data_IF_242736530439
#
_entry.id   IF_242736530439
#
_cell.length_a   1.000
_cell.length_b   1.000
_cell.length_c   1.000
_cell.angle_alpha   90.00
_cell.angle_beta   90.00
_cell.angle_gamma   90.00
#
_symmetry.space_group_name_H-M   'P 1'
#
loop_
_entity.id
_entity.type
_entity.pdbx_description
1 polymer ?
#
# COMPACT_ATOMS: atom_id res chain seq x y z
N UNK A 1 -4.32 -22.77 -38.76
CA UNK A 1 -6.08 -22.20 -38.51
C UNK A 1 -6.68 -23.19 -37.82
N UNK A 2 -6.65 -24.36 -38.03
CA UNK A 2 -7.36 -25.27 -36.84
C UNK A 2 -7.43 -24.93 -35.65
N UNK A 3 -6.75 -25.53 -34.78
CA UNK A 3 -6.33 -24.82 -34.03
C UNK A 3 -7.10 -23.23 -33.03
N UNK A 4 -6.69 -22.44 -33.90
CA UNK A 4 -7.55 -21.36 -33.65
C UNK A 4 -8.78 -20.73 -33.73
N UNK A 5 -9.39 -21.69 -34.47
CA UNK A 5 -10.64 -21.96 -34.57
C UNK A 5 -11.69 -22.90 -33.60
N UNK A 6 -10.73 -23.60 -33.38
CA UNK A 6 -11.13 -24.47 -31.66
C UNK A 6 -11.57 -23.85 -30.83
N UNK A 7 -10.12 -23.55 -30.45
CA UNK A 7 -9.80 -22.43 -29.56
C UNK A 7 -11.08 -21.41 -29.17
N UNK A 8 -11.59 -20.65 -30.05
CA UNK A 8 -12.13 -19.61 -30.26
C UNK A 8 -13.63 -19.81 -30.07
N UNK A 9 -13.99 -21.36 -30.72
CA UNK A 9 -15.39 -21.77 -30.92
C UNK A 9 -15.50 -22.54 -28.99
N UNK A 10 -14.18 -23.27 -28.40
CA UNK A 10 -14.68 -23.65 -27.15
C UNK A 10 -15.13 -22.35 -25.70
N UNK A 11 -14.16 -21.54 -26.38
CA UNK A 11 -14.37 -20.00 -25.78
C UNK A 11 -15.71 -19.36 -25.85
N UNK A 12 -16.68 -19.60 -26.52
CA UNK A 12 -18.03 -19.29 -26.36
C UNK A 12 -18.84 -20.66 -25.55
N UNK A 13 -18.72 -21.82 -26.21
CA UNK A 13 -19.42 -22.96 -25.87
C UNK A 13 -19.35 -23.63 -24.57
N UNK A 14 -17.96 -23.26 -23.94
CA UNK A 14 -17.58 -23.97 -22.52
C UNK A 14 -18.51 -23.15 -21.09
N UNK A 15 -18.21 -21.83 -21.74
CA UNK A 15 -19.47 -21.33 -20.36
C UNK A 15 -21.00 -21.09 -20.91
N UNK A 16 -21.62 -22.12 -21.99
CA UNK A 16 -22.57 -22.04 -21.81
C UNK A 16 -23.21 -23.73 -21.26
N UNK A 17 -22.28 -24.74 -21.04
CA UNK A 17 -22.58 -25.98 -20.44
C UNK A 17 -22.94 -25.81 -18.72
N UNK A 18 -23.92 -25.96 -18.62
CA UNK A 18 -24.86 -25.76 -17.02
C UNK A 18 -23.57 -26.55 -16.29
N UNK A 19 -23.67 -25.98 -14.95
CA UNK A 19 -23.08 -26.44 -14.13
C UNK A 19 -23.39 -28.42 -13.89
N UNK A 20 -22.14 -29.07 -13.60
CA UNK A 20 -22.68 -30.36 -13.55
C UNK A 20 -22.43 -31.16 -14.93
N UNK A 21 -22.79 -30.21 -15.84
CA UNK A 21 -22.39 -30.63 -17.75
C UNK A 21 -21.14 -31.24 -18.08
N UNK A 22 -20.02 -31.14 -17.44
CA UNK A 22 -18.53 -31.91 -17.62
C UNK A 22 -18.29 -32.09 -16.31
N UNK A 23 -17.63 -33.43 -16.23
CA UNK A 23 -17.29 -34.15 -14.49
C UNK A 23 -15.78 -33.70 -14.63
N UNK A 24 -15.42 -33.55 -13.26
CA UNK A 24 -14.61 -32.92 -13.05
C UNK A 24 -13.17 -33.70 -13.94
N UNK A 25 -13.49 -35.26 -14.00
CA UNK A 25 -11.99 -35.82 -14.14
C UNK A 25 -11.75 -35.66 -16.23
N UNK A 26 -12.97 -35.36 -16.81
CA UNK A 26 -13.15 -34.78 -18.03
C UNK A 26 -12.53 -33.53 -17.98
N UNK A 27 -12.98 -32.85 -16.68
CA UNK A 27 -12.46 -30.86 -16.95
C UNK A 27 -11.15 -30.87 -16.82
N UNK A 28 -10.82 -31.65 -16.15
CA UNK A 28 -8.88 -31.93 -16.23
C UNK A 28 -8.41 -32.39 -17.30
N UNK A 29 -9.06 -33.81 -17.71
CA UNK A 29 -8.48 -33.70 -18.85
C UNK A 29 -8.09 -33.31 -19.99
N UNK A 30 -9.45 -32.93 -20.40
CA UNK A 30 -9.78 -31.35 -21.49
C UNK A 30 -8.61 -30.59 -21.22
N UNK A 31 -8.34 -29.86 -19.81
CA UNK A 31 -7.43 -28.99 -19.14
C UNK A 31 -5.96 -29.24 -20.08
N UNK A 32 -5.97 -30.30 -19.52
CA UNK A 32 -4.43 -31.10 -20.27
C UNK A 32 -4.48 -30.88 -21.78
N UNK A 33 -5.09 -31.40 -22.54
CA UNK A 33 -5.21 -31.39 -23.68
C UNK A 33 -5.01 -30.08 -24.26
N UNK A 34 -5.83 -28.86 -23.81
CA UNK A 34 -5.64 -27.32 -24.26
C UNK A 34 -4.29 -26.84 -23.85
N UNK A 35 -3.71 -27.31 -22.96
CA UNK A 35 -2.40 -26.43 -22.47
C UNK A 35 -1.24 -27.01 -23.27
N UNK A 36 -1.32 -28.25 -23.89
CA UNK A 36 -0.24 -28.38 -24.67
C UNK A 36 0.15 -27.57 -25.79
N UNK A 37 -1.12 -27.57 -26.86
CA UNK A 37 -0.93 -26.49 -27.91
C UNK A 37 -0.92 -25.10 -27.56
N UNK A 38 -1.51 -24.56 -26.52
CA UNK A 38 -1.97 -23.22 -26.17
C UNK A 38 -0.02 -22.78 -25.24
N UNK A 39 0.64 -23.59 -24.71
CA UNK A 39 1.76 -23.50 -24.08
C UNK A 39 3.31 -23.64 -24.85
N UNK A 40 3.08 -24.94 -25.77
CA UNK A 40 3.99 -25.25 -27.31
C UNK A 40 3.82 -24.39 -28.52
N UNK A 41 2.96 -24.24 -28.44
CA UNK A 41 2.41 -23.22 -30.37
C UNK A 41 2.23 -21.46 -29.61
N UNK A 42 2.42 -21.35 -28.54
CA UNK A 42 2.07 -20.05 -28.06
C UNK A 42 2.26 -18.78 -28.77
N UNK A 43 3.53 -18.68 -28.96
CA UNK A 43 4.28 -17.94 -29.77
C UNK A 43 3.78 -17.22 -31.00
N UNK A 44 3.15 -18.76 -32.05
CA UNK A 44 2.72 -18.78 -32.84
C UNK A 44 1.08 -18.73 -33.15
N UNK A 45 0.72 -18.44 -32.32
CA UNK A 45 -0.59 -18.10 -32.40
C UNK A 45 -1.25 -16.84 -31.89
N UNK A 46 -1.85 -16.28 -32.53
CA UNK A 46 -2.53 -14.77 -32.39
C UNK A 46 -2.94 -14.35 -30.97
N UNK A 47 -3.08 -13.20 -31.03
CA UNK A 47 -3.29 -12.52 -29.64
C UNK A 47 -5.10 -13.07 -29.65
N UNK A 48 -6.09 -13.24 -30.57
CA UNK A 48 -7.09 -13.53 -30.12
C UNK A 48 -7.24 -14.97 -29.85
N UNK A 49 -6.67 -16.05 -30.47
CA UNK A 49 -6.73 -17.33 -30.33
C UNK A 49 -5.83 -17.68 -29.04
N UNK A 50 -5.24 -17.58 -28.93
CA UNK A 50 -4.31 -17.52 -27.10
C UNK A 50 -5.62 -17.15 -26.22
N UNK A 51 -5.58 -15.85 -26.17
CA UNK A 51 -6.87 -15.23 -25.25
C UNK A 51 -7.76 -16.04 -25.47
N UNK A 52 -8.31 -16.97 -26.00
CA UNK A 52 -9.79 -17.65 -26.40
C UNK A 52 -8.96 -18.91 -25.49
N UNK A 53 -8.22 -19.69 -25.96
CA UNK A 53 -7.65 -20.94 -25.28
C UNK A 53 -7.68 -20.34 -23.49
N UNK A 54 -6.81 -19.16 -23.36
CA UNK A 54 -6.48 -19.10 -21.83
C UNK A 54 -7.74 -18.51 -21.10
N UNK A 55 -9.00 -18.07 -21.57
CA UNK A 55 -10.08 -17.94 -21.02
C UNK A 55 -10.75 -19.27 -20.72
N UNK A 56 -11.22 -20.48 -21.81
CA UNK A 56 -11.38 -21.90 -21.42
C UNK A 56 -10.99 -22.39 -20.53
N UNK A 57 -9.47 -21.95 -20.24
CA UNK A 57 -9.06 -22.78 -19.40
C UNK A 57 -9.53 -22.63 -17.97
N UNK A 58 -9.21 -20.97 -17.91
CA UNK A 58 -10.15 -20.65 -16.28
C UNK A 58 -10.97 -20.71 -16.57
N UNK A 59 -12.17 -21.29 -17.35
CA UNK A 59 -13.44 -21.35 -17.52
C UNK A 59 -14.08 -23.35 -16.95
N UNK A 60 -12.85 -23.66 -17.21
CA UNK A 60 -12.96 -24.89 -17.33
C UNK A 60 -12.84 -25.08 -15.60
N UNK A 61 -11.05 -24.83 -15.21
CA UNK A 61 -10.66 -24.67 -14.10
C UNK A 61 -11.59 -24.70 -12.66
N UNK A 62 -12.82 -23.06 -13.13
CA UNK A 62 -13.31 -22.29 -11.85
C UNK A 62 -14.74 -23.14 -12.21
N UNK A 63 -15.40 -23.74 -13.10
CA UNK A 63 -16.94 -24.31 -13.24
C UNK A 63 -16.73 -25.82 -13.16
N UNK A 64 -16.04 -26.56 -13.10
CA UNK A 64 -15.69 -28.38 -13.32
C UNK A 64 -14.83 -28.76 -12.42
N UNK A 65 -13.62 -28.39 -12.64
CA UNK A 65 -12.29 -28.91 -11.80
C UNK A 65 -12.80 -29.53 -10.46
N UNK A 66 -12.35 -30.38 -10.04
CA UNK A 66 -12.44 -30.68 -8.42
C UNK A 66 -11.89 -29.46 -7.78
N UNK A 67 -12.09 -28.45 -6.81
CA UNK A 67 -11.30 -27.25 -6.36
C UNK A 67 -10.53 -27.65 -5.43
N UNK A 68 -10.93 -28.88 -4.86
CA UNK A 68 -10.48 -29.64 -3.62
C UNK A 68 -9.22 -30.49 -3.59
N UNK A 69 -9.10 -30.46 -4.47
CA UNK A 69 -8.18 -31.58 -5.39
C UNK A 69 -6.72 -30.59 -6.30
N UNK A 70 -5.54 -30.55 -5.40
CA UNK A 70 -4.16 -29.54 -6.43
C UNK A 70 -4.15 -30.22 -7.39
N UNK A 71 -4.35 -31.70 -7.50
CA UNK A 71 -4.45 -32.20 -8.94
C UNK A 71 -4.74 -32.30 -10.08
N UNK A 72 -6.20 -32.18 -9.55
CA UNK A 72 -7.48 -31.59 -10.64
C UNK A 72 -6.61 -30.22 -11.60
N UNK A 73 -6.39 -28.98 -10.60
CA UNK A 73 -6.09 -27.70 -11.20
C UNK A 73 -4.56 -27.27 -11.68
N UNK A 74 -3.70 -28.27 -11.15
CA UNK A 74 -2.40 -28.08 -11.35
C UNK A 74 -1.61 -26.82 -12.61
N UNK A 75 -2.04 -28.39 -13.57
CA UNK A 75 -1.92 -28.26 -14.66
C UNK A 75 -2.36 -26.66 -15.75
N UNK A 76 -3.60 -26.37 -14.82
CA UNK A 76 -3.83 -25.08 -15.62
C UNK A 76 -3.98 -24.26 -14.89
N UNK A 77 -3.74 -23.90 -13.60
CA UNK A 77 -3.02 -22.76 -13.09
C UNK A 77 -1.92 -22.48 -13.48
N UNK A 78 -0.61 -23.49 -13.78
CA UNK A 78 0.38 -23.16 -14.37
C UNK A 78 0.59 -22.39 -15.54
N UNK A 79 -0.36 -23.13 -16.29
CA UNK A 79 -0.72 -22.65 -17.48
C UNK A 79 -1.10 -20.70 -17.73
N UNK A 80 -1.73 -20.56 -16.57
CA UNK A 80 -2.26 -19.32 -16.23
C UNK A 80 -1.67 -18.83 -15.67
N UNK A 81 -0.81 -19.11 -14.46
CA UNK A 81 0.72 -18.16 -14.07
C UNK A 81 1.14 -18.00 -15.90
N UNK A 82 2.00 -18.49 -16.14
CA UNK A 82 2.63 -18.38 -17.21
C UNK A 82 2.40 -17.33 -18.27
N UNK A 83 1.03 -17.19 -17.99
CA UNK A 83 0.22 -16.30 -19.79
C UNK A 83 0.06 -14.96 -18.75
N UNK A 84 -0.04 -14.84 -17.28
CA UNK A 84 -0.24 -13.65 -16.20
C UNK A 84 0.87 -12.54 -16.84
N UNK A 85 2.15 -13.13 -17.17
CA UNK A 85 2.86 -12.68 -17.39
C UNK A 85 3.24 -12.02 -18.71
N UNK A 86 2.64 -12.56 -19.80
CA UNK A 86 2.67 -12.77 -21.24
C UNK A 86 3.31 -11.46 -21.63
N UNK A 87 3.61 -11.15 -22.95
CA UNK A 87 3.47 -9.69 -23.55
C UNK A 87 3.23 -9.20 -23.44
N UNK A 88 2.03 -9.76 -24.78
CA UNK A 88 0.53 -9.26 -24.88
C UNK A 88 -0.45 -9.11 -24.15
N UNK A 89 -1.12 -7.65 -23.86
CA UNK A 89 -1.49 -7.21 -22.61
C UNK A 89 -2.77 -7.59 -22.81
N UNK A 90 -3.70 -8.23 -23.83
CA UNK A 90 -5.29 -8.79 -23.72
C UNK A 90 -5.33 -10.02 -23.40
N UNK A 91 -4.07 -11.26 -23.40
CA UNK A 91 -3.63 -12.30 -23.32
C UNK A 91 -2.94 -12.26 -21.79
N UNK A 92 -2.19 -11.37 -21.68
CA UNK A 92 -2.34 -11.31 -19.95
C UNK A 92 -3.30 -10.93 -18.90
N UNK A 93 -4.15 -10.05 -19.35
CA UNK A 93 -5.13 -9.75 -18.47
C UNK A 93 -6.47 -10.67 -18.64
N UNK A 94 -6.37 -11.25 -19.38
CA UNK A 94 -7.34 -12.32 -19.09
C UNK A 94 -6.91 -13.44 -18.73
N UNK A 95 -5.39 -13.95 -18.45
CA UNK A 95 -4.85 -14.67 -17.20
C UNK A 95 -5.04 -13.96 -15.90
N UNK A 96 -4.47 -13.44 -15.34
CA UNK A 96 -5.30 -12.64 -14.51
C UNK A 96 -6.37 -12.59 -13.63
N UNK A 97 -7.38 -12.09 -14.39
CA UNK A 97 -8.57 -11.95 -14.19
C UNK A 97 -9.13 -13.38 -13.99
N UNK A 98 -9.03 -14.33 -14.79
CA UNK A 98 -8.40 -16.25 -14.92
C UNK A 98 -7.79 -16.74 -13.61
N UNK A 99 -7.02 -16.45 -12.54
CA UNK A 99 -6.41 -16.49 -11.78
C UNK A 99 -7.03 -15.90 -10.34
N UNK A 100 -7.49 -14.96 -10.84
CA UNK A 100 -7.90 -13.58 -9.35
C UNK A 100 -9.18 -14.64 -9.45
N UNK A 101 -10.20 -15.01 -10.58
CA UNK A 101 -11.26 -15.78 -10.11
C UNK A 101 -11.54 -17.19 -9.27
N UNK A 102 -9.99 -18.01 -9.90
CA UNK A 102 -9.69 -19.14 -9.17
C UNK A 102 -9.50 -19.21 -8.04
N UNK A 103 -8.46 -18.20 -7.86
CA UNK A 103 -8.05 -17.98 -6.19
C UNK A 103 -9.55 -17.69 -5.35
N UNK A 104 -10.29 -16.63 -5.65
CA UNK A 104 -11.07 -16.18 -4.96
C UNK A 104 -12.37 -17.74 -4.87
N UNK A 105 -12.50 -18.98 -5.78
CA UNK A 105 -13.08 -20.03 -5.47
C UNK A 105 -12.45 -20.79 -4.41
N UNK A 106 -11.75 -21.01 -4.22
CA UNK A 106 -10.32 -22.08 -3.61
C UNK A 106 -11.36 -21.84 -1.99
N UNK A 107 -11.49 -22.94 -1.39
CA UNK A 107 -12.38 -23.21 0.01
C UNK A 107 -11.04 -24.03 0.65
N UNK A 108 -10.22 -24.90 -0.12
CA UNK A 108 -9.53 -25.74 0.45
C UNK A 108 -8.44 -25.15 1.16
N UNK A 109 -8.11 -25.46 2.24
CA UNK A 109 -6.52 -24.66 2.84
C UNK A 109 -5.47 -25.40 2.32
N UNK A 110 -5.86 -26.37 2.06
CA UNK A 110 -4.58 -27.37 1.09
C UNK A 110 -4.27 -26.74 0.14
N UNK A 111 -5.13 -26.40 -0.91
CA UNK A 111 -5.18 -26.25 -1.93
C UNK A 111 -4.64 -24.56 -2.21
N UNK A 112 -5.51 -24.03 -1.45
CA UNK A 112 -4.77 -22.24 -1.19
C UNK A 112 -3.30 -22.05 -0.98
N UNK A 113 -3.11 -23.25 0.24
CA UNK A 113 -1.16 -23.14 0.71
C UNK A 113 -0.70 -24.22 -1.26
N UNK A 114 -0.59 -24.42 -1.68
CA UNK A 114 -0.56 -25.15 -3.00
C UNK A 114 -0.46 -23.97 -4.31
N UNK A 115 -1.01 -23.69 -4.40
CA UNK A 115 -1.71 -22.14 -4.80
C UNK A 115 -0.46 -20.98 -4.67
N UNK A 116 -0.92 -20.88 -3.41
CA UNK A 116 0.40 -20.17 -3.25
C UNK A 116 1.38 -20.01 -3.32
N UNK A 117 1.98 -21.32 -3.19
CA UNK A 117 3.61 -21.84 -3.03
C UNK A 117 3.86 -21.32 -4.38
N UNK A 118 3.16 -22.32 -5.24
CA UNK A 118 3.54 -21.55 -6.78
C UNK A 118 3.44 -20.39 -7.34
N UNK A 119 2.46 -19.45 -7.03
CA UNK A 119 2.58 -18.50 -6.93
C UNK A 119 4.18 -17.67 -6.53
N UNK A 120 4.09 -17.97 -5.23
CA UNK A 120 5.32 -17.45 -4.59
C UNK A 120 6.72 -17.99 -4.92
N UNK A 121 6.82 -18.86 -5.91
CA UNK A 121 8.11 -19.70 -6.29
C UNK A 121 8.34 -19.07 -7.83
N UNK A 122 7.27 -18.60 -8.56
CA UNK A 122 7.38 -17.59 -9.88
C UNK A 122 7.97 -16.18 -8.99
N UNK A 123 7.34 -15.13 -8.25
CA UNK A 123 8.19 -14.54 -6.84
C UNK A 123 9.61 -14.66 -7.57
N UNK A 124 9.72 -15.38 -6.30
CA UNK A 124 11.37 -16.05 -6.30
C UNK A 124 11.97 -16.24 -7.91
N UNK A 125 11.51 -16.36 -8.73
CA UNK A 125 12.18 -16.91 -9.80
C UNK A 125 12.52 -14.98 -10.32
N UNK A 126 11.45 -14.24 -10.36
CA UNK A 126 11.69 -12.64 -10.12
C UNK A 126 12.57 -11.91 -9.79
N UNK A 127 12.67 -12.58 -8.36
CA UNK A 127 13.65 -11.70 -7.26
C UNK A 127 14.46 -10.75 -7.89
N UNK A 128 15.43 -11.52 -8.13
CA UNK A 128 16.86 -10.67 -9.08
C UNK A 128 16.35 -9.39 -9.56
N UNK A 129 15.41 -9.30 -10.83
CA UNK A 129 15.60 -8.31 -11.65
C UNK A 129 14.16 -7.63 -11.06
N UNK A 130 13.42 -7.92 -9.96
CA UNK A 130 13.12 -6.82 -8.93
C UNK A 130 13.53 -6.00 -8.36
N UNK A 131 14.96 -6.88 -7.55
CA UNK A 131 15.35 -6.07 -6.99
C UNK A 131 16.50 -4.80 -7.72
N UNK A 132 16.48 -5.70 -9.01
CA UNK A 132 17.71 -4.36 -9.75
C UNK A 132 16.34 -3.01 -10.20
N UNK A 133 15.86 -3.74 -10.57
CA UNK A 133 14.52 -2.68 -11.18
C UNK A 133 14.25 -1.54 -10.03
N UNK A 134 14.02 -1.92 -8.74
CA UNK A 134 13.58 -1.43 -7.41
C UNK A 134 14.56 -0.32 -7.11
N UNK A 135 15.69 -0.67 -7.48
CA UNK A 135 17.61 0.02 -7.25
C UNK A 135 17.33 1.32 -8.03
N UNK A 136 16.61 0.54 -9.43
CA UNK A 136 17.51 1.32 -10.66
C UNK A 136 16.62 3.09 -10.37
N UNK A 137 17.08 4.11 -10.70
CA UNK A 137 16.57 5.75 -10.42
C UNK A 137 16.57 5.96 -11.68
N UNK A 138 15.24 6.59 -11.86
CA UNK A 138 14.47 6.66 -13.19
C UNK A 138 15.33 8.59 -13.52
N UNK A 139 16.05 8.77 -14.09
CA UNK A 139 16.48 9.88 -14.11
C UNK A 139 15.32 11.06 -14.83
N UNK A 140 14.88 12.37 -14.02
CA UNK A 140 13.64 13.30 -14.39
C UNK A 140 14.13 13.71 -15.99
N UNK A 141 13.06 13.35 -16.34
CA UNK A 141 12.62 13.46 -18.11
C UNK A 141 12.35 12.48 -18.49
N UNK A 142 12.74 11.50 -18.12
CA UNK A 142 12.71 9.60 -18.65
C UNK A 142 11.32 9.29 -18.68
N UNK A 143 10.69 8.93 -19.77
CA UNK A 143 9.38 7.95 -19.29
C UNK A 143 9.51 6.77 -18.98
N UNK A 144 8.90 6.26 -17.82
CA UNK A 144 8.91 5.45 -17.45
C UNK A 144 8.81 4.10 -18.34
N UNK A 145 7.79 4.24 -18.89
CA UNK A 145 8.06 2.43 -20.37
C UNK A 145 9.66 2.92 -21.13
N UNK A 146 9.91 3.95 -21.06
CA UNK A 146 11.45 3.29 -21.86
C UNK A 146 12.27 3.07 -21.17
N UNK A 147 12.21 3.14 -19.66
CA UNK A 147 13.43 2.82 -18.87
C UNK A 147 13.37 0.82 -18.82
N UNK A 148 11.90 0.28 -18.70
CA UNK A 148 11.46 -0.77 -18.56
C UNK A 148 11.90 -1.60 -19.82
N UNK A 149 13.02 -2.10 -20.61
CA UNK A 149 13.25 -3.21 -21.97
C UNK A 149 12.28 -4.24 -21.47
N UNK A 150 12.02 -4.63 -22.26
CA UNK A 150 10.89 -5.52 -23.22
C UNK A 150 11.14 -6.63 -21.98
N UNK A 151 12.60 -7.03 -21.88
CA UNK A 151 13.23 -8.14 -21.29
C UNK A 151 13.21 -8.05 -19.62
N UNK A 152 12.61 -6.90 -19.21
CA UNK A 152 12.10 -6.93 -17.57
C UNK A 152 10.87 -6.68 -17.32
N UNK A 153 9.60 -6.34 -18.84
CA UNK A 153 8.05 -6.08 -18.39
C UNK A 153 7.48 -7.75 -17.49
N UNK A 154 8.17 -9.00 -17.80
CA UNK A 154 7.59 -9.84 -16.96
C UNK A 154 7.84 -9.54 -15.25
N UNK A 155 8.12 -9.46 -14.86
CA UNK A 155 8.90 -8.88 -13.55
C UNK A 155 7.76 -7.83 -12.85
N UNK A 156 7.68 -6.89 -13.96
CA UNK A 156 6.21 -5.80 -13.27
C UNK A 156 4.94 -6.62 -13.40
N UNK A 157 4.84 -7.31 -14.22
CA UNK A 157 3.85 -8.17 -14.34
C UNK A 157 3.57 -8.93 -13.27
N UNK A 158 4.66 -9.89 -12.83
CA UNK A 158 4.48 -10.17 -11.17
C UNK A 158 3.64 -9.84 -10.43
N UNK A 159 4.25 -8.61 -10.39
CA UNK A 159 3.69 -7.33 -9.10
C UNK A 159 2.16 -7.44 -9.16
N UNK A 160 1.96 -7.11 -10.63
CA UNK A 160 0.23 -6.70 -10.78
C UNK A 160 -0.25 -8.50 -10.61
N UNK A 161 -0.07 -9.37 -10.48
CA UNK A 161 -0.35 -10.93 -10.25
C UNK A 161 -0.65 -11.27 -9.28
N UNK A 162 0.97 -10.56 -7.90
CA UNK A 162 0.09 -10.61 -6.97
C UNK A 162 -0.43 -9.22 -6.09
N UNK A 163 -0.75 -8.52 -6.64
CA UNK A 163 -2.10 -7.31 -6.51
C UNK A 163 -3.21 -8.07 -6.82
N UNK A 164 -3.33 -9.31 -7.56
CA UNK A 164 -4.89 -9.53 -7.83
C UNK A 164 -4.96 -10.50 -6.76
N UNK A 165 -4.42 -11.12 -6.26
CA UNK A 165 -4.42 -12.73 -5.83
C UNK A 165 -3.62 -12.70 -4.40
N UNK A 166 -3.20 -11.79 -3.56
CA UNK A 166 -3.21 -11.15 -2.61
C UNK A 166 -3.87 -11.80 -1.21
N UNK A 167 -5.40 -11.11 -1.48
CA UNK A 167 -6.18 -11.51 -0.62
C UNK A 167 -6.77 -12.85 -0.79
N UNK A 168 -6.14 -13.70 -1.60
CA UNK A 168 -6.32 -14.93 -1.56
C UNK A 168 -5.71 -15.96 -0.86
N UNK A 169 -4.44 -15.19 -0.71
CA UNK A 169 -3.00 -16.26 -0.39
C UNK A 169 -3.39 -17.01 0.88
N UNK A 170 -2.43 -18.00 1.29
CA UNK A 170 -2.34 -18.22 2.79
C UNK A 170 -1.56 -17.78 3.66
N UNK A 171 -1.69 -17.64 5.06
CA UNK A 171 -1.04 -16.45 5.68
C UNK A 171 0.27 -16.29 5.68
N UNK A 172 0.77 -17.56 5.76
CA UNK A 172 2.42 -17.60 5.74
C UNK A 172 3.09 -17.24 4.47
N UNK A 173 2.63 -17.51 3.41
CA UNK A 173 3.01 -16.77 1.75
C UNK A 173 2.66 -15.15 2.03
N UNK A 174 1.63 -14.74 2.25
CA UNK A 174 1.36 -13.63 2.38
C UNK A 174 2.49 -12.81 3.44
N UNK A 175 2.39 -13.24 4.42
CA UNK A 175 4.15 -12.68 5.44
C UNK A 175 5.12 -13.05 4.20
N UNK A 176 5.34 -13.85 3.70
CA UNK A 176 6.54 -14.06 2.74
C UNK A 176 6.41 -13.22 1.72
N UNK A 177 5.57 -12.98 1.13
CA UNK A 177 5.33 -12.06 0.08
C UNK A 177 5.73 -10.12 0.45
N UNK A 178 5.09 -9.44 1.79
CA UNK A 178 4.67 -8.42 2.19
C UNK A 178 6.09 -8.17 2.93
N UNK A 179 7.01 -9.46 3.02
CA UNK A 179 8.63 -8.93 3.36
C UNK A 179 9.01 -8.40 2.50
N UNK A 180 9.25 -9.63 1.27
CA UNK A 180 9.38 -8.79 0.19
C UNK A 180 9.53 -7.54 -0.33
N UNK A 181 8.39 -7.55 -0.39
CA UNK A 181 7.65 -6.13 -1.18
C UNK A 181 8.26 -5.04 -0.38
N UNK A 182 8.15 -5.09 1.00
CA UNK A 182 9.08 -4.34 1.62
C UNK A 182 10.33 -3.37 1.40
N UNK A 183 10.86 -5.27 1.41
CA UNK A 183 12.31 -4.67 1.04
C UNK A 183 12.70 -4.36 -0.43
N UNK A 184 11.66 -4.25 -1.49
CA UNK A 184 11.54 -4.25 -2.87
C UNK A 184 11.15 -2.16 -2.56
N UNK A 185 10.87 -1.77 -1.28
CA UNK A 185 10.46 -0.65 -1.70
C UNK A 185 11.58 0.19 -1.03
N UNK A 186 12.00 1.09 -1.85
CA UNK A 186 12.98 2.08 -1.96
C UNK A 186 12.41 3.02 -1.46
N UNK A 187 13.51 4.40 -1.25
CA UNK A 187 13.20 5.95 -0.87
C UNK A 187 13.41 6.63 -1.97
N UNK A 188 13.34 6.13 -3.07
CA UNK A 188 13.24 6.97 -4.43
C UNK A 188 12.23 6.05 -5.46
N UNK A 189 11.89 6.49 -5.91
CA UNK A 189 10.98 6.20 -7.25
C UNK A 189 11.80 5.77 -8.53
N UNK A 190 11.03 4.86 -8.72
CA UNK A 190 11.71 3.52 -9.28
C UNK A 190 9.93 3.25 -10.69
N UNK A 191 10.87 2.07 -11.35
CA UNK A 191 9.53 1.68 -12.82
C UNK A 191 8.90 1.06 -11.86
N UNK A 192 9.40 0.35 -10.22
CA UNK A 192 8.05 -0.39 -10.31
C UNK A 192 6.92 -0.21 -8.90
N UNK A 193 8.04 1.65 -8.45
CA UNK A 193 7.46 1.89 -7.21
C UNK A 193 5.93 1.77 -6.97
N UNK A 194 5.09 2.12 -8.24
CA UNK A 194 3.28 2.09 -8.11
C UNK A 194 3.01 0.57 -8.12
N UNK A 195 3.12 -0.63 -8.70
CA UNK A 195 3.19 -1.52 -8.94
C UNK A 195 3.26 -2.23 -7.17
N UNK A 196 4.55 -1.74 -6.47
CA UNK A 196 4.62 -1.94 -5.44
C UNK A 196 4.28 -1.89 -3.86
N UNK A 197 3.42 -0.81 -3.97
CA UNK A 197 2.78 0.50 -3.57
C UNK A 197 0.92 -0.20 -3.55
N UNK A 198 0.84 -0.45 -5.12
CA UNK A 198 -0.73 -1.21 -4.70
C UNK A 198 -0.57 -2.19 -4.13
N UNK A 199 0.38 -3.21 -4.58
CA UNK A 199 0.32 -4.74 -3.06
C UNK A 199 0.23 -4.47 -1.65
N UNK A 200 1.38 -3.77 -1.77
CA UNK A 200 1.25 -3.78 -0.35
C UNK A 200 -0.38 -2.53 0.15
N UNK A 201 -0.71 -1.88 -0.23
CA UNK A 201 -2.10 -1.28 -0.10
C UNK A 201 -3.27 -2.40 0.10
N UNK A 202 -3.21 -3.01 -1.12
CA UNK A 202 -3.89 -4.29 -1.02
C UNK A 202 -3.68 -5.57 0.03
N UNK A 203 -2.97 -5.84 0.42
CA UNK A 203 -2.31 -6.39 1.84
C UNK A 203 -2.70 -5.76 2.92
N UNK A 204 -3.12 -4.57 2.97
CA UNK A 204 -3.36 -3.85 4.25
C UNK A 204 -4.96 -3.99 4.42
N UNK A 205 -5.57 -3.81 2.67
CA UNK A 205 -6.71 -3.91 3.05
C UNK A 205 -7.63 -5.54 3.21
N UNK A 206 -6.59 -6.41 2.60
CA UNK A 206 -6.98 -8.04 2.77
C UNK A 206 -6.46 -8.57 3.77
N UNK A 207 -5.78 -8.50 4.40
CA UNK A 207 -4.94 -9.05 5.35
C UNK A 207 -6.26 -8.94 6.95
N UNK A 208 -6.76 -10.21 7.75
CA UNK A 208 -6.95 -10.29 8.77
C UNK A 208 -5.73 -9.70 9.83
N UNK A 209 -5.52 -9.44 11.12
CA UNK A 209 -4.82 -8.84 12.09
C UNK A 209 -3.37 -10.19 12.06
N UNK A 210 -3.09 -10.69 10.98
CA UNK A 210 -1.91 -11.59 10.84
C UNK A 210 -0.52 -11.32 10.52
N UNK A 211 -0.73 -9.93 10.10
CA UNK A 211 0.65 -9.44 9.84
C UNK A 211 1.56 -9.42 10.44
N UNK A 212 2.65 -9.79 10.47
CA UNK A 212 3.93 -9.82 11.65
C UNK A 212 4.30 -7.95 12.12
N UNK A 213 4.34 -7.80 13.38
CA UNK A 213 4.83 -6.40 13.89
C UNK A 213 6.27 -5.62 13.14
N UNK A 214 7.16 -6.88 12.90
CA UNK A 214 8.19 -6.22 12.54
C UNK A 214 8.16 -5.68 10.95
N UNK A 215 7.47 -6.14 10.19
CA UNK A 215 7.17 -6.34 8.43
C UNK A 215 6.19 -4.20 8.60
N UNK A 216 5.40 -4.59 9.35
CA UNK A 216 4.77 -3.55 9.15
C UNK A 216 5.67 -2.11 9.86
N UNK A 217 6.50 -2.39 11.30
CA UNK A 217 7.57 -1.24 11.09
C UNK A 217 8.41 -1.15 10.27
N UNK A 218 8.90 -2.36 9.69
CA UNK A 218 9.92 -2.19 8.66
C UNK A 218 9.15 -0.99 7.62
N UNK A 219 7.92 -1.70 6.85
CA UNK A 219 7.26 -0.95 5.81
C UNK A 219 6.82 0.70 6.13
N UNK A 220 6.64 1.10 6.91
CA UNK A 220 6.32 2.61 7.92
C UNK A 220 7.92 3.21 8.14
N UNK A 221 8.86 2.35 8.08
CA UNK A 221 10.05 3.44 7.89
C UNK A 221 10.75 3.31 6.25
N UNK A 222 10.35 2.08 5.71
CA UNK A 222 10.55 2.24 4.20
C UNK A 222 9.32 3.38 3.36
N UNK A 223 8.66 3.69 3.72
CA UNK A 223 7.30 4.80 3.33
C UNK A 223 7.96 6.38 3.73
N UNK A 224 8.43 6.16 5.03
CA UNK A 224 8.83 7.36 5.95
C UNK A 224 9.80 7.88 4.75
N UNK A 225 11.15 7.15 4.97
CA UNK A 225 12.18 7.37 3.98
C UNK A 225 11.59 8.00 2.81
N UNK A 226 10.78 7.72 1.88
CA UNK A 226 10.11 7.73 0.45
C UNK A 226 9.71 9.03 0.77
N UNK A 227 9.05 9.63 1.94
CA UNK A 227 8.07 10.77 2.04
C UNK A 227 9.64 11.94 2.78
N UNK A 228 9.99 11.79 3.10
CA UNK A 228 11.11 12.43 3.40
C UNK A 228 11.93 12.74 2.35
N UNK A 229 12.15 12.14 1.43
CA UNK A 229 12.92 12.39 -0.20
C UNK A 229 11.78 12.51 -1.15
N UNK A 230 10.85 13.75 -0.80
CA UNK A 230 9.65 14.49 -1.47
C UNK A 230 9.83 14.72 -2.84
N UNK A 231 11.33 15.47 -2.49
CA UNK A 231 11.84 16.36 -3.75
C UNK A 231 12.12 15.74 -4.82
N UNK A 232 12.69 14.16 -4.83
CA UNK A 232 13.64 13.68 -5.71
C UNK A 232 12.54 12.22 -6.23
N UNK A 233 11.01 12.75 -5.34
CA UNK A 233 9.78 12.01 -5.77
C UNK A 233 8.59 12.49 -6.67
N UNK A 234 7.64 12.00 -7.40
CA UNK A 234 6.46 12.59 -7.86
C UNK A 234 5.84 13.02 -6.91
N UNK A 235 4.96 14.13 -7.09
CA UNK A 235 4.31 14.47 -5.99
C UNK A 235 3.02 13.37 -5.64
N UNK A 236 1.98 12.89 -7.05
CA UNK A 236 1.62 11.99 -6.95
C UNK A 236 1.81 10.46 -6.13
N UNK A 237 2.93 10.26 -6.23
CA UNK A 237 3.06 9.28 -5.69
C UNK A 237 3.32 9.12 -4.21
N UNK A 238 3.94 10.68 -3.73
CA UNK A 238 4.40 10.63 -2.28
C UNK A 238 2.84 10.81 -1.49
N UNK A 239 1.89 11.36 -2.79
CA UNK A 239 0.44 11.65 -1.97
C UNK A 239 0.30 9.90 -1.47
N UNK A 240 0.25 9.44 -2.50
CA UNK A 240 -0.09 7.85 -2.34
C UNK A 240 0.72 7.08 -1.45
N UNK A 241 1.59 7.42 -1.00
CA UNK A 241 2.47 6.88 0.09
C UNK A 241 2.39 7.87 1.50
N UNK A 242 1.71 8.86 1.41
CA UNK A 242 1.51 9.89 2.29
C UNK A 242 0.04 8.54 3.46
N UNK A 243 -1.23 8.37 2.12
CA UNK A 243 -2.49 8.04 2.44
C UNK A 243 -2.09 6.87 3.01
N UNK A 244 -0.88 6.02 2.08
CA UNK A 244 -0.41 4.35 2.61
C UNK A 244 0.08 4.14 4.20
N UNK A 245 0.78 5.36 4.69
CA UNK A 245 1.25 5.81 5.91
C UNK A 245 0.23 5.68 6.79
N UNK A 246 -0.65 5.99 6.72
CA UNK A 246 -1.88 6.20 7.61
C UNK A 246 -2.97 5.12 7.57
N UNK A 247 -2.63 4.62 6.14
CA UNK A 247 -3.57 3.17 6.27
C UNK A 247 -2.25 2.21 7.35
N UNK A 248 -1.22 2.18 7.07
CA UNK A 248 -0.29 1.09 8.03
C UNK A 248 -0.31 1.62 9.57
N UNK A 249 -0.21 2.67 9.80
CA UNK A 249 -0.66 3.59 11.09
C UNK A 249 -2.29 2.55 11.66
N UNK A 250 -3.37 2.56 10.74
CA UNK A 250 -4.31 2.25 11.49
C UNK A 250 -3.92 0.23 11.24
N UNK A 251 -3.37 -0.22 10.56
CA UNK A 251 -3.32 -1.76 10.93
C UNK A 251 -2.52 -1.95 11.59
N UNK A 252 -1.29 -0.82 12.33
CA UNK A 252 -0.34 -1.17 13.38
C UNK A 252 -1.14 -1.51 14.55
N UNK A 253 -2.08 -0.59 14.80
CA UNK A 253 -3.17 -0.25 15.90
C UNK A 253 -4.16 -1.59 16.09
N UNK A 254 -4.61 -2.29 14.78
CA UNK A 254 -5.08 -3.00 15.27
C UNK A 254 -4.70 -4.44 15.33
N UNK A 255 -3.17 -4.37 15.01
CA UNK A 255 -2.52 -5.68 15.27
C UNK A 255 -1.72 -5.35 17.31
N UNK A 256 -1.43 -4.24 17.43
CA UNK A 256 -0.87 -4.04 18.42
C UNK A 256 -0.39 -2.19 18.50
N UNK A 257 -1.79 -1.70 19.53
CA UNK A 257 -2.07 -0.59 19.81
C UNK A 257 -0.53 0.38 19.96
N UNK A 258 0.50 -0.47 20.93
CA UNK A 258 1.82 0.63 21.30
C UNK A 258 2.27 0.53 19.91
N UNK A 259 2.56 -0.14 19.49
CA UNK A 259 3.52 -0.37 17.95
C UNK A 259 2.71 1.13 17.37
N UNK A 260 1.12 1.49 17.03
CA UNK A 260 0.59 2.57 16.56
C UNK A 260 1.66 3.74 17.52
N UNK A 261 0.89 3.80 18.94
CA UNK A 261 2.14 5.10 19.44
C UNK A 261 3.25 5.14 19.09
N UNK A 262 3.84 4.23 19.61
CA UNK A 262 5.25 4.23 19.08
C UNK A 262 5.98 4.73 17.47
N UNK A 263 5.06 4.37 16.76
CA UNK A 263 5.54 4.76 15.41
C UNK A 263 4.71 6.02 14.67
N UNK A 264 3.76 6.30 15.32
CA UNK A 264 3.03 7.82 15.05
C UNK A 264 4.06 9.17 15.27
N UNK A 265 4.74 9.11 15.49
CA UNK A 265 5.83 10.52 15.65
C UNK A 265 6.31 10.61 14.26
N UNK A 266 6.94 9.07 14.00
CA UNK A 266 8.27 9.27 12.65
C UNK A 266 7.02 9.62 11.80
N UNK A 267 5.90 9.16 11.71
CA UNK A 267 4.95 9.43 10.78
C UNK A 267 4.45 10.74 10.19
N UNK A 268 4.16 11.11 11.80
CA UNK A 268 3.61 12.83 11.78
C UNK A 268 5.16 13.13 11.19
N UNK A 269 6.21 13.32 11.77
CA UNK A 269 7.43 13.76 11.29
C UNK A 269 7.77 13.89 9.49
N UNK A 270 7.75 12.85 8.99
CA UNK A 270 7.44 12.60 7.40
C UNK A 270 6.82 13.38 7.03
N UNK A 271 5.47 13.35 7.23
CA UNK A 271 4.39 14.06 6.69
C UNK A 271 4.28 15.98 7.13
N UNK A 272 5.15 16.25 8.18
CA UNK A 272 4.82 17.39 8.47
C UNK A 272 5.78 18.39 7.87
N UNK A 273 6.53 17.63 7.03
CA UNK A 273 7.57 17.81 5.66
C UNK A 273 7.05 18.11 4.77
N UNK A 274 5.75 17.56 4.22
CA UNK A 274 4.84 18.39 3.29
C UNK A 274 4.20 19.95 3.10
N UNK A 275 4.12 19.72 3.96
CA UNK A 275 3.43 21.22 4.72
C UNK A 275 3.96 22.60 4.09
N UNK A 276 4.81 22.49 4.08
CA UNK A 276 6.07 23.42 3.07
C UNK A 276 5.90 23.25 1.57
N UNK A 277 5.07 22.31 1.38
CA UNK A 277 4.91 22.05 -0.23
C UNK A 277 4.57 23.06 -0.92
N UNK A 278 3.97 22.82 -2.40
CA UNK A 278 2.96 23.41 -2.99
C UNK A 278 1.58 23.19 -2.22
N UNK A 279 0.69 23.89 -2.81
CA UNK A 279 -0.92 23.75 -2.23
C UNK A 279 -1.52 22.66 -2.16
N UNK A 280 -1.80 22.02 -3.33
CA UNK A 280 -2.28 20.87 -3.41
C UNK A 280 -1.15 19.65 -2.52
N UNK A 281 -0.77 19.87 -2.40
CA UNK A 281 0.28 18.51 -1.34
C UNK A 281 -0.08 18.95 -0.21
N UNK A 282 0.32 20.21 0.13
CA UNK A 282 0.25 20.73 1.66
C UNK A 282 -1.04 20.80 2.33
N UNK A 283 -1.91 20.59 1.42
CA UNK A 283 -3.15 20.64 1.78
C UNK A 283 -3.89 18.99 1.86
N UNK A 284 -3.45 18.20 0.93
CA UNK A 284 -3.68 16.65 1.43
C UNK A 284 -3.01 16.25 2.47
N UNK A 285 -1.62 16.64 3.01
CA UNK A 285 -1.01 16.55 3.73
C UNK A 285 -1.05 16.90 5.23
N UNK A 286 -2.09 17.96 4.76
CA UNK A 286 -2.98 19.01 6.26
C UNK A 286 -3.78 18.30 6.61
N UNK A 287 -4.61 17.56 5.25
CA UNK A 287 -5.92 16.58 5.72
C UNK A 287 -5.39 15.53 6.78
N UNK A 288 -4.25 14.88 5.64
CA UNK A 288 -4.12 13.38 6.56
C UNK A 288 -3.21 13.39 8.02
N UNK A 289 -2.70 14.39 8.34
CA UNK A 289 -2.55 14.70 9.90
C UNK A 289 -2.81 15.13 10.46
N UNK A 290 -4.05 16.00 9.92
CA UNK A 290 -5.52 15.77 11.04
C UNK A 290 -5.75 14.80 11.24
N UNK A 291 -6.47 13.86 10.70
CA UNK A 291 -7.00 13.05 10.65
C UNK A 291 -6.40 11.51 11.16
N UNK A 292 -5.25 11.53 11.45
CA UNK A 292 -4.10 11.08 12.38
C UNK A 292 -4.09 11.81 13.89
N UNK A 293 -4.21 12.90 14.06
CA UNK A 293 -4.05 13.64 15.41
C UNK A 293 -5.17 13.54 15.77
N UNK A 294 -6.27 13.56 14.72
CA UNK A 294 -7.80 13.08 15.90
C UNK A 294 -8.05 12.18 16.17
N UNK A 295 -7.55 11.00 15.38
CA UNK A 295 -7.88 9.28 15.66
C UNK A 295 -6.81 9.25 16.82
N UNK A 296 -5.21 9.63 17.11
CA UNK A 296 -4.55 8.86 18.28
C UNK A 296 -4.28 10.10 19.11
N UNK A 297 -4.83 11.25 18.90
CA UNK A 297 -4.39 11.90 20.28
C UNK A 297 -5.64 12.94 20.58
N UNK A 298 -5.80 12.07 21.73
CA UNK A 298 -7.20 13.04 22.73
C UNK A 298 -7.43 13.06 23.97
N UNK A 299 -7.65 13.87 24.70
CA UNK A 299 -7.77 14.40 25.98
C UNK A 299 -7.98 13.46 26.77
N UNK A 300 -9.01 12.46 26.27
CA UNK A 300 -9.83 11.72 27.09
C UNK A 300 -9.27 10.06 27.22
N UNK A 301 -8.25 9.53 26.19
CA UNK A 301 -7.35 9.10 25.85
C UNK A 301 -6.33 9.02 27.01
N UNK A 302 -5.99 10.09 26.93
CA UNK A 302 -4.61 10.70 27.48
C UNK A 302 -4.60 10.56 28.94
N UNK A 303 -5.74 10.98 29.61
CA UNK A 303 -6.28 10.94 30.97
C UNK A 303 -6.75 9.57 31.42
N UNK A 304 -7.24 8.51 30.85
CA UNK A 304 -7.51 7.11 30.82
C UNK A 304 -6.79 6.52 31.53
N UNK A 305 -5.10 6.48 31.00
CA UNK A 305 -4.19 5.81 32.47
C UNK A 305 -3.60 6.79 32.95
N UNK A 306 -3.62 6.00 34.05
CA UNK A 306 -4.25 6.53 35.74
C UNK A 306 -2.51 7.43 35.61
N UNK A 307 -2.58 8.49 35.81
CA UNK A 307 -1.28 9.40 35.42
C UNK A 307 -1.41 10.56 36.47
N UNK A 308 -2.92 10.59 37.14
CA UNK A 308 -3.07 11.19 38.06
C UNK A 308 -2.58 10.75 39.69
N UNK A 309 -1.26 10.23 39.75
CA UNK A 309 -0.73 9.97 41.25
C UNK A 309 0.85 11.30 41.06
N UNK A 310 0.46 12.20 41.71
CA UNK A 310 1.02 12.80 42.58
C UNK A 310 1.24 14.59 42.47
N UNK A 311 0.76 15.13 43.49
CA UNK A 311 0.92 16.82 43.80
C UNK A 311 2.14 17.95 43.28
N UNK A 312 2.96 16.71 42.33
CA UNK A 312 3.68 18.27 41.40
C UNK A 312 3.03 18.16 39.97
N UNK A 313 2.65 19.86 39.97
CA UNK A 313 2.24 19.92 39.15
C UNK A 313 2.87 20.45 37.38
N UNK A 314 3.95 20.03 37.75
CA UNK A 314 5.45 20.11 36.57
C UNK A 314 5.84 18.75 36.10
N UNK A 315 5.27 17.50 36.29
CA UNK A 315 5.68 16.07 36.22
C UNK A 315 4.42 15.35 35.83
N UNK A 316 3.68 15.38 34.44
CA UNK A 316 2.79 14.31 34.18
C UNK A 316 3.61 12.53 34.15
N UNK A 317 3.22 12.16 35.30
CA UNK A 317 3.70 10.97 34.69
C UNK A 317 3.61 9.90 33.14
N UNK A 318 4.59 9.36 33.06
CA UNK A 318 4.56 9.25 31.37
C UNK A 318 4.27 7.66 31.36
N UNK A 319 2.89 7.71 30.88
CA UNK A 319 2.17 6.61 29.93
C UNK A 319 2.37 6.88 28.85
N UNK A 320 2.22 5.33 27.46
CA UNK A 320 2.46 5.40 26.34
C UNK A 320 1.79 6.32 25.48
N UNK A 321 0.70 6.70 25.31
CA UNK A 321 -0.27 7.65 25.03
C UNK A 321 0.44 9.08 25.10
N UNK A 322 1.15 9.91 26.55
CA UNK A 322 1.35 10.75 26.92
C UNK A 322 2.89 11.09 26.69
N UNK A 323 3.70 10.10 26.26
CA UNK A 323 4.98 10.15 25.28
C UNK A 323 4.75 10.26 24.02
N UNK A 324 3.71 9.22 23.26
CA UNK A 324 3.30 9.26 21.97
C UNK A 324 3.06 10.82 21.48
N UNK A 325 2.08 11.89 22.62
CA UNK A 325 1.32 12.83 22.36
C UNK A 325 2.79 13.85 22.41
N UNK A 326 3.87 13.57 23.48
CA UNK A 326 4.66 14.51 23.61
C UNK A 326 5.40 14.46 22.56
N UNK A 327 6.23 13.39 21.72
CA UNK A 327 7.03 12.95 20.88
C UNK A 327 5.99 13.86 19.56
N UNK A 328 4.98 13.74 18.87
CA UNK A 328 4.48 14.18 18.37
C UNK A 328 3.96 15.91 18.53
N UNK A 329 4.06 16.67 19.85
CA UNK A 329 4.26 17.95 19.38
C UNK A 329 6.12 18.36 19.28
N UNK A 330 6.72 17.71 19.62
CA UNK A 330 8.20 17.59 19.55
C UNK A 330 8.62 18.05 17.89
N UNK A 331 7.74 16.84 17.24
CA UNK A 331 7.91 17.06 15.94
C UNK A 331 7.09 18.40 15.18
N UNK A 332 6.63 19.24 15.44
CA UNK A 332 5.49 20.16 15.53
C UNK A 332 6.26 21.72 15.64
N UNK A 333 6.86 21.10 17.19
CA UNK A 333 7.56 22.59 17.57
C UNK A 333 9.39 21.98 15.89
N UNK A 334 9.94 21.34 16.20
CA UNK A 334 10.86 21.14 15.12
C UNK A 334 10.40 21.59 13.70
N UNK A 335 9.03 21.58 13.34
CA UNK A 335 8.74 22.10 12.20
C UNK A 335 8.51 23.63 11.95
N UNK A 336 7.83 24.17 13.57
CA UNK A 336 7.70 25.35 13.13
C UNK A 336 8.79 26.57 13.52
N UNK A 337 10.22 25.14 14.15
CA UNK A 337 11.65 26.31 14.36
C UNK A 337 12.26 26.24 12.71
N UNK A 338 11.75 25.35 12.15
CA UNK A 338 12.67 25.29 10.45
C UNK A 338 11.54 26.41 9.96
N UNK A 339 11.09 27.09 9.94
CA UNK A 339 9.90 27.79 9.15
C UNK A 339 10.78 29.75 9.18
N UNK A 340 11.66 30.00 8.31
CA UNK A 340 12.01 31.08 7.71
C UNK A 340 10.72 32.11 7.50
N UNK A 341 10.46 32.56 8.85
CA UNK A 341 9.42 33.50 8.77
C UNK A 341 7.88 33.46 9.21
N UNK A 342 6.70 33.63 8.55
CA UNK A 342 4.97 33.22 8.88
C UNK A 342 5.03 31.76 8.10
N UNK A 343 4.80 31.25 9.30
CA UNK A 343 4.50 29.65 8.50
C UNK A 343 3.34 29.86 7.88
N UNK A 344 3.10 28.27 6.70
CA UNK A 344 2.08 28.91 6.11
C UNK A 344 0.72 28.02 6.51
N UNK A 345 -0.18 28.96 6.05
CA UNK A 345 -1.48 28.25 6.80
C UNK A 345 -1.69 27.10 7.00
N UNK A 346 -1.53 26.07 6.30
CA UNK A 346 -1.18 24.42 6.67
C UNK A 346 -0.77 24.22 8.24
N UNK A 347 0.46 24.61 8.05
CA UNK A 347 1.24 24.63 9.48
C UNK A 347 0.22 24.75 10.70
N UNK A 348 -0.16 25.97 10.54
CA UNK A 348 -0.74 26.46 11.60
C UNK A 348 -2.21 26.17 11.78
N UNK A 349 -2.45 25.21 10.77
CA UNK A 349 -3.80 24.84 11.21
C UNK A 349 -3.68 23.57 11.68
N UNK A 350 -2.86 22.68 11.49
CA UNK A 350 -2.74 21.59 11.94
C UNK A 350 -2.23 21.58 13.43
N UNK A 351 -1.31 22.54 13.94
CA UNK A 351 -0.66 22.89 14.96
C UNK A 351 -1.96 23.07 16.12
N UNK A 352 -2.68 23.71 15.62
CA UNK A 352 -3.97 24.21 15.69
C UNK A 352 -4.77 23.20 16.32
N UNK A 353 -4.99 21.84 15.46
CA UNK A 353 -5.77 21.33 15.39
C UNK A 353 -5.31 20.11 16.92
N UNK A 354 -3.59 19.88 17.25
CA UNK A 354 -3.16 19.55 17.91
C UNK A 354 -2.87 20.27 19.37
N UNK A 355 -2.69 21.04 19.76
CA UNK A 355 -3.26 22.02 20.52
C UNK A 355 -4.58 21.71 20.99
N UNK A 356 -5.70 21.76 20.04
CA UNK A 356 -7.40 21.50 20.24
C UNK A 356 -7.23 20.01 21.11
N UNK A 357 -6.60 19.09 20.49
CA UNK A 357 -6.90 17.64 21.14
C UNK A 357 -6.33 17.31 21.74
N UNK A 358 -5.21 18.19 21.94
CA UNK A 358 -4.76 17.83 23.90
C UNK A 358 -5.25 18.66 24.90
N UNK A 359 -6.00 19.49 24.97
CA UNK A 359 -6.82 20.24 25.58
C UNK A 359 -6.23 20.71 26.57
N UNK A 360 -7.31 20.01 28.25
CA UNK A 360 -6.50 20.87 29.27
C UNK A 360 -5.05 20.41 29.60
N UNK A 361 -4.43 19.76 28.96
CA UNK A 361 -2.74 19.05 29.00
C UNK A 361 -1.85 20.01 28.18
N UNK A 362 -2.11 20.59 27.25
CA UNK A 362 -1.74 21.36 26.16
C UNK A 362 -0.45 22.22 26.73
N UNK A 363 -0.87 23.08 27.69
CA UNK A 363 0.20 23.87 28.23
C UNK A 363 1.46 23.38 29.00
N UNK A 364 1.31 22.16 29.13
CA UNK A 364 2.22 20.99 29.17
C UNK A 364 2.94 20.65 27.93
N UNK A 365 2.05 19.64 27.55
CA UNK A 365 2.75 19.46 26.29
C UNK A 365 3.10 19.87 25.23
N UNK A 366 2.52 21.19 24.57
CA UNK A 366 2.39 21.55 23.86
C UNK A 366 3.37 23.36 24.15
N UNK A 367 3.68 23.35 25.62
CA UNK A 367 4.33 24.33 25.98
C UNK A 367 5.27 25.46 25.09
N UNK A 368 6.34 24.29 24.42
CA UNK A 368 6.95 25.28 23.44
C UNK A 368 6.81 25.57 22.13
N UNK A 369 5.82 24.83 21.58
CA UNK A 369 5.17 25.37 20.70
C UNK A 369 4.13 26.45 20.86
N UNK A 370 3.64 26.57 21.67
CA UNK A 370 3.08 28.22 22.38
C UNK A 370 3.44 29.09 22.07
N UNK A 371 4.75 28.69 23.37
CA UNK A 371 6.17 29.39 22.65
C UNK A 371 6.52 30.29 22.11
N UNK A 372 7.20 29.57 20.79
CA UNK A 372 7.53 29.93 19.34
C UNK A 372 6.29 30.58 18.64
N UNK A 373 4.80 30.36 18.70
CA UNK A 373 3.63 30.77 18.12
C UNK A 373 3.54 32.50 18.55
N UNK A 374 3.80 32.33 19.96
CA UNK A 374 4.35 33.99 20.54
C UNK A 374 4.87 34.26 20.26
N UNK A 375 6.38 33.92 20.11
CA UNK A 375 7.55 35.06 19.58
C UNK A 375 7.44 35.18 18.55
N UNK A 376 6.50 34.30 17.66
CA UNK A 376 6.53 34.94 15.76
C UNK A 376 5.01 35.61 15.98
N UNK A 377 3.92 35.71 16.68
CA UNK A 377 3.36 37.02 16.41
C UNK A 377 3.47 38.21 17.46
N UNK A 378 4.50 38.14 17.99
CA UNK A 378 5.25 39.64 18.27
C UNK A 378 5.87 39.65 17.48
N UNK A 379 6.74 39.11 16.60
CA UNK A 379 7.63 39.61 16.17
C UNK A 379 7.02 39.80 14.51
N UNK A 380 6.18 39.26 14.07
CA UNK A 380 4.94 40.17 12.99
C UNK A 380 4.44 41.12 12.84
N UNK A 381 3.84 41.75 15.18
CA UNK A 381 3.39 42.97 14.70
C UNK A 381 4.24 43.77 15.26
N UNK A 382 5.74 43.67 15.52
CA UNK A 382 6.66 44.49 15.41
C UNK A 382 7.02 45.29 14.55
N UNK A 383 6.94 44.75 12.91
CA UNK A 383 7.35 44.72 11.58
C UNK A 383 6.48 45.88 11.48
N UNK A 384 5.45 45.65 11.27
CA UNK A 384 4.34 46.89 10.52
C UNK A 384 4.08 47.88 11.63
N UNK A 385 4.79 49.16 11.80
CA UNK A 385 4.90 50.65 11.41
C UNK A 385 3.28 50.89 10.24
N UNK A 386 2.38 50.61 10.34
CA UNK A 386 1.28 50.61 9.17
C UNK A 386 1.08 49.56 8.56
N UNK A 387 -0.02 49.21 8.76
CA UNK A 387 -1.33 48.69 8.04
C UNK A 387 -2.23 47.70 8.26
N UNK A 388 -3.35 47.82 8.34
CA UNK A 388 -4.35 46.43 8.96
C UNK A 388 -4.53 45.37 8.44
N UNK A 389 -4.51 44.11 8.97
CA UNK A 389 -5.25 43.05 8.76
C UNK A 389 -5.73 42.45 10.04
N UNK A 390 -6.77 42.39 9.87
CA UNK A 390 -7.45 41.86 10.97
C UNK A 390 -7.25 40.65 11.12
N UNK A 391 -7.01 39.56 12.37
CA UNK A 391 -6.92 38.47 12.24
C UNK A 391 -7.96 38.04 13.48
N UNK A 392 -9.10 37.08 13.31
CA UNK A 392 -10.24 37.42 14.16
C UNK A 392 -10.11 35.55 14.24
N UNK A 393 -9.52 35.31 15.16
CA UNK A 393 -9.20 33.96 15.32
C UNK A 393 -8.95 33.04 16.71
N UNK A 394 -8.91 34.23 17.87
CA UNK A 394 -8.98 34.19 19.11
C UNK A 394 -9.70 34.94 20.11
N UNK A 395 -11.37 35.15 19.42
CA UNK A 395 -12.33 35.03 20.46
C UNK A 395 -13.92 34.49 20.18
N UNK A 396 -13.97 33.42 21.06
CA UNK A 396 -15.15 33.22 22.31
C UNK A 396 -15.51 31.74 22.22
N UNK A 397 -16.13 31.13 23.02
CA UNK A 397 -16.28 31.24 24.49
C UNK A 397 -15.77 30.55 25.38
#
# INVERSE_FOLDING_TARGET
MAVSALLTFLSIVVPLVPDGGISATMAREAVGVLVKPIDGEGQKLGVASLRAGVKCIGTLLVGFCDLDDWESIRIGFGSLLKFSIDKRPKVRRCAQECLEKLFGSLLSSTVIKEASDTLYALVKEHKSVLSELSSKKIVEGSKVESALKSENAEAAHVLNVLSATVPFLSAEVSSCVFSELCKLMGSQFSPLTRQILKAIDTIFKSSEDTVVVPEIEGVITSLTGYVSLQEKNPADTVLHVSTLLKNALEKANSVEPTLCLRQLPLVCGSLTGLLTSEEDVASQASVILKDLISSYIDTDNLLTEKSLSSEDEGNLAGGDNINAARSVCTVFESTLNSCDGIPKEHILTVTGLLIEKLGGISYILAKDIILKLADMMKNAAGGTSSSQYEWGWFRRP
#
